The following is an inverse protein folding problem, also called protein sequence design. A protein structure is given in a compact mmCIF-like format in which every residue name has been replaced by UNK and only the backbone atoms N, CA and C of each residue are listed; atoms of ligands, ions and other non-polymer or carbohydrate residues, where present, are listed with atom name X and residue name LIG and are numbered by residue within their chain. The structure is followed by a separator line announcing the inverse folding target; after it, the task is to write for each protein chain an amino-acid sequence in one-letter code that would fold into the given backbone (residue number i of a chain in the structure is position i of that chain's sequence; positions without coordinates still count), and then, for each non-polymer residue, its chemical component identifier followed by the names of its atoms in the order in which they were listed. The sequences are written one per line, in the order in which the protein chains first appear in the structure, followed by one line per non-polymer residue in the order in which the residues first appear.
data_IF_198818355267
#
_entry.id   IF_198818355267
#
_cell.length_a   1.000
_cell.length_b   1.000
_cell.length_c   1.000
_cell.angle_alpha   90.00
_cell.angle_beta   90.00
_cell.angle_gamma   90.00
#
_symmetry.space_group_name_H-M   'P 1'
#
loop_
_entity.id
_entity.type
_entity.pdbx_description
1 polymer ?
#
# COMPACT_ATOMS: atom_id res chain seq x y z
N UNK A 1 -16.71 33.93 -18.82
CA UNK A 1 -17.64 33.81 -20.57
C UNK A 1 -19.13 34.11 -19.83
N UNK A 2 -19.56 35.45 -20.61
CA UNK A 2 -20.71 35.75 -20.18
C UNK A 2 -22.05 34.58 -20.89
N UNK A 3 -23.44 34.49 -20.26
CA UNK A 3 -24.64 33.89 -20.92
C UNK A 3 -24.82 34.55 -22.30
N UNK A 4 -25.70 34.19 -22.94
CA UNK A 4 -26.33 34.51 -23.78
C UNK A 4 -27.80 34.89 -23.33
N UNK A 5 -28.12 35.73 -23.74
CA UNK A 5 -29.85 36.67 -23.90
C UNK A 5 -30.76 35.38 -23.62
N UNK A 6 -30.48 34.62 -24.83
CA UNK A 6 -32.16 33.33 -25.06
C UNK A 6 -31.22 32.14 -23.65
N UNK A 7 -29.89 32.00 -23.23
CA UNK A 7 -29.54 30.96 -22.38
C UNK A 7 -30.82 31.62 -20.76
N UNK A 8 -30.37 32.84 -20.40
CA UNK A 8 -31.29 33.51 -19.16
C UNK A 8 -32.68 33.59 -19.22
N UNK A 9 -33.39 33.67 -20.13
CA UNK A 9 -34.35 33.44 -20.72
C UNK A 9 -35.09 32.33 -20.29
N UNK A 10 -34.14 31.34 -20.94
CA UNK A 10 -34.62 29.96 -21.12
C UNK A 10 -34.55 29.16 -19.68
N UNK A 11 -34.18 29.73 -18.88
CA UNK A 11 -33.64 29.71 -17.27
C UNK A 11 -34.64 30.00 -17.38
N UNK A 12 -35.31 31.46 -16.67
CA UNK A 12 -36.60 31.88 -16.26
C UNK A 12 -37.87 31.26 -16.34
N UNK A 13 -38.12 31.27 -17.76
CA UNK A 13 -39.23 30.81 -18.23
C UNK A 13 -39.38 29.07 -17.69
N UNK A 14 -38.12 28.13 -17.22
CA UNK A 14 -37.82 27.06 -16.72
C UNK A 14 -37.87 25.62 -17.44
N UNK A 15 -37.51 26.63 -19.15
CA UNK A 15 -37.60 25.70 -20.72
C UNK A 15 -36.38 24.87 -20.07
N UNK A 16 -35.40 25.24 -19.54
CA UNK A 16 -33.92 24.75 -19.29
C UNK A 16 -33.41 24.68 -17.53
N UNK A 17 -32.80 23.96 -16.89
CA UNK A 17 -32.89 23.76 -15.65
C UNK A 17 -31.58 24.83 -15.42
N UNK A 18 -31.76 25.00 -14.34
CA UNK A 18 -30.49 26.20 -13.59
C UNK A 18 -29.61 26.17 -13.53
N UNK A 19 -28.05 25.99 -14.89
CA UNK A 19 -27.29 25.89 -15.39
C UNK A 19 -26.08 26.56 -14.47
N UNK A 20 -26.69 27.60 -14.07
CA UNK A 20 -25.29 28.53 -13.33
C UNK A 20 -24.19 27.75 -12.12
N UNK A 21 -23.13 27.11 -13.17
CA UNK A 21 -22.58 26.65 -12.36
C UNK A 21 -22.01 27.75 -11.30
N UNK A 22 -22.01 27.12 -9.93
CA UNK A 22 -21.24 28.24 -8.79
C UNK A 22 -19.78 28.03 -8.98
N UNK A 23 -19.57 29.29 -9.56
CA UNK A 23 -18.10 29.55 -9.54
C UNK A 23 -16.83 29.42 -9.48
N UNK A 24 -16.15 28.54 -9.88
CA UNK A 24 -15.25 26.99 -9.40
C UNK A 24 -13.94 28.32 -8.55
N UNK A 25 -13.54 28.79 -7.60
CA UNK A 25 -12.89 29.54 -6.73
C UNK A 25 -11.50 28.23 -7.24
N UNK A 26 -10.56 28.83 -8.32
CA UNK A 26 -9.36 27.76 -7.89
C UNK A 26 -8.70 28.33 -6.93
N UNK A 27 -7.45 27.33 -7.08
CA UNK A 27 -6.63 27.50 -5.96
C UNK A 27 -6.01 28.71 -6.00
N UNK A 28 -6.01 29.93 -4.29
CA UNK A 28 -5.50 30.96 -4.36
C UNK A 28 -4.14 30.72 -4.01
N UNK A 29 -3.82 29.14 -3.80
CA UNK A 29 -2.36 29.44 -3.35
C UNK A 29 -0.95 29.21 -4.02
N UNK A 30 0.18 29.25 -3.68
CA UNK A 30 1.46 28.62 -4.81
C UNK A 30 0.70 27.52 -5.47
N UNK A 31 1.12 27.55 -6.89
CA UNK A 31 0.94 26.10 -7.43
C UNK A 31 1.94 25.19 -6.60
N UNK A 32 1.71 23.79 -5.87
CA UNK A 32 2.59 23.09 -4.43
C UNK A 32 2.29 21.77 -5.48
N UNK A 33 3.09 20.60 -5.20
CA UNK A 33 3.22 18.86 -6.11
C UNK A 33 2.63 18.72 -4.51
N UNK A 34 2.88 18.96 -3.89
CA UNK A 34 2.65 18.12 -2.17
C UNK A 34 2.44 19.03 -1.21
N UNK A 35 1.17 18.86 0.04
CA UNK A 35 1.36 19.24 0.99
C UNK A 35 2.57 19.24 2.21
N UNK A 36 2.51 20.42 3.02
CA UNK A 36 4.10 20.83 3.29
C UNK A 36 3.75 19.70 4.62
N UNK A 37 4.69 19.19 5.31
CA UNK A 37 5.04 18.05 5.88
C UNK A 37 4.40 18.33 7.62
N UNK A 38 4.03 19.99 8.03
CA UNK A 38 3.65 20.39 8.91
C UNK A 38 2.12 20.15 9.06
N UNK A 39 1.06 19.68 7.76
CA UNK A 39 -0.09 19.91 8.00
C UNK A 39 -0.17 18.16 7.86
N UNK A 40 0.70 17.61 7.51
CA UNK A 40 0.25 15.73 7.04
C UNK A 40 -0.33 14.75 8.01
N UNK A 41 -0.44 15.48 8.86
CA UNK A 41 -1.71 14.96 10.42
C UNK A 41 -2.67 16.01 10.26
N UNK A 42 -3.27 16.14 9.24
CA UNK A 42 -4.84 17.32 9.29
C UNK A 42 -4.59 17.82 8.25
N UNK A 43 -4.57 16.89 6.29
CA UNK A 43 -4.76 17.74 5.28
C UNK A 43 -6.19 17.39 5.00
N UNK A 44 -6.40 18.72 4.33
CA UNK A 44 -7.81 18.26 3.55
C UNK A 44 -7.49 18.48 2.18
N UNK A 45 -8.41 17.43 1.43
CA UNK A 45 -9.01 17.68 0.04
C UNK A 45 -10.16 17.25 -0.60
N UNK A 46 -10.63 17.72 -1.90
CA UNK A 46 -11.68 17.80 -1.97
C UNK A 46 -11.80 16.47 -2.97
N UNK A 47 -12.89 15.83 -2.20
CA UNK A 47 -13.44 14.76 -3.23
C UNK A 47 -13.79 14.36 -4.58
N UNK A 48 -12.76 13.93 -5.23
CA UNK A 48 -12.86 14.59 -6.85
C UNK A 48 -14.10 13.76 -7.20
N UNK A 49 -14.67 12.35 -6.87
CA UNK A 49 -15.87 12.02 -7.26
C UNK A 49 -17.29 12.34 -6.89
N UNK A 50 -17.23 13.76 -5.97
CA UNK A 50 -18.19 14.39 -5.28
C UNK A 50 -18.89 15.55 -6.24
N UNK A 51 -18.00 15.99 -7.43
CA UNK A 51 -18.33 16.82 -8.27
C UNK A 51 -19.49 16.88 -8.90
N UNK A 52 -20.19 18.24 -9.19
CA UNK A 52 -19.72 19.26 -8.48
C UNK A 52 -19.63 19.82 -7.32
N UNK A 53 -20.31 18.83 -6.15
CA UNK A 53 -20.42 19.83 -4.97
C UNK A 53 -18.97 19.21 -4.16
N UNK A 54 -18.70 20.34 -3.38
CA UNK A 54 -17.22 20.72 -2.90
C UNK A 54 -17.71 19.67 -1.34
N UNK A 55 -17.45 18.41 -1.48
CA UNK A 55 -17.08 17.71 -0.59
C UNK A 55 -15.41 17.56 0.25
N UNK A 56 -15.73 17.94 1.04
CA UNK A 56 -14.46 17.49 1.77
C UNK A 56 -13.76 16.44 2.26
N UNK A 57 -12.54 16.30 2.46
CA UNK A 57 -12.23 14.26 3.02
C UNK A 57 -10.94 15.02 3.68
N UNK A 58 -10.91 14.53 4.70
CA UNK A 58 -9.63 14.37 6.00
C UNK A 58 -8.49 13.33 5.51
N UNK A 59 -7.36 13.58 5.74
CA UNK A 59 -6.24 12.90 5.80
C UNK A 59 -5.33 13.36 7.12
N UNK A 60 -4.75 11.78 7.25
CA UNK A 60 -3.19 11.59 7.75
C UNK A 60 -2.58 11.65 6.67
N UNK A 61 -1.32 11.62 6.10
CA UNK A 61 -0.08 11.31 5.68
C UNK A 61 1.04 10.96 5.95
N UNK A 62 0.93 9.62 5.95
CA UNK A 62 2.09 9.02 6.45
C UNK A 62 3.20 8.63 5.60
N UNK A 63 4.22 8.82 5.72
CA UNK A 63 5.78 8.10 5.12
C UNK A 63 5.58 7.00 5.36
N UNK A 64 6.42 6.34 3.89
CA UNK A 64 6.08 4.76 4.16
C UNK A 64 6.78 4.61 2.68
N UNK A 65 7.88 3.10 2.38
CA UNK A 65 8.07 2.88 1.09
C UNK A 65 7.76 1.87 0.41
N UNK A 66 7.21 2.08 -0.58
CA UNK A 66 7.14 1.46 -1.53
C UNK A 66 8.18 0.01 -2.40
N UNK A 67 7.88 -0.91 -1.85
CA UNK A 67 8.76 -2.31 -2.21
C UNK A 67 8.43 -3.26 -3.12
N UNK A 68 7.80 -2.89 -4.21
CA UNK A 68 7.62 -3.32 -5.39
C UNK A 68 8.82 -3.27 -6.29
N UNK A 69 9.86 -2.96 -6.17
CA UNK A 69 11.48 -3.07 -6.77
C UNK A 69 12.58 -2.82 -5.77
N UNK A 70 13.65 -2.79 -6.19
CA UNK A 70 15.22 -2.43 -5.10
C UNK A 70 14.98 -1.16 -5.29
N UNK A 71 14.39 -0.32 -6.13
CA UNK A 71 14.72 1.39 -5.49
C UNK A 71 14.11 1.84 -4.15
N UNK A 72 13.63 1.52 -3.96
CA UNK A 72 12.55 1.15 -2.48
C UNK A 72 12.00 2.99 -2.59
N UNK A 73 11.28 3.53 -3.24
CA UNK A 73 11.08 4.72 -3.37
C UNK A 73 9.76 5.18 -2.21
N UNK A 74 10.15 5.93 -1.76
CA UNK A 74 9.17 6.82 -0.98
C UNK A 74 7.69 6.93 -1.04
N UNK A 75 6.68 6.92 -0.45
CA UNK A 75 5.23 7.05 -0.89
C UNK A 75 5.11 7.92 0.68
N UNK A 76 3.93 8.49 0.29
CA UNK A 76 2.80 8.68 1.14
C UNK A 76 1.19 8.47 1.09
N UNK A 77 1.09 7.58 2.20
CA UNK A 77 0.22 6.67 2.69
C UNK A 77 -0.99 7.84 2.87
N UNK A 78 -2.39 8.42 1.98
CA UNK A 78 -2.98 8.76 2.57
C UNK A 78 -4.23 8.68 3.24
N UNK A 79 -4.27 8.32 4.63
CA UNK A 79 -5.43 7.42 5.57
C UNK A 79 -6.53 8.41 5.98
N UNK A 80 -7.48 7.98 5.40
CA UNK A 80 -8.98 8.59 5.72
C UNK A 80 -9.24 8.83 7.14
N UNK A 81 -9.84 9.80 7.77
CA UNK A 81 -9.51 10.01 9.52
C UNK A 81 -10.82 9.53 9.76
N UNK A 82 -11.66 9.44 8.96
CA UNK A 82 -13.41 8.95 9.40
C UNK A 82 -13.17 7.60 9.28
N UNK A 83 -12.38 7.17 8.59
CA UNK A 83 -12.63 5.44 8.17
C UNK A 83 -11.86 4.52 8.50
N UNK A 84 -10.24 5.20 8.66
CA UNK A 84 -9.05 4.72 9.02
C UNK A 84 -8.90 4.27 7.92
N UNK A 85 -9.23 3.98 6.48
CA UNK A 85 -8.66 3.48 5.66
C UNK A 85 -7.41 3.82 4.70
N UNK A 86 -6.74 3.32 3.86
CA UNK A 86 -5.26 3.91 3.11
C UNK A 86 -6.52 4.41 1.83
N UNK A 87 -6.92 5.44 1.13
CA UNK A 87 -7.69 5.96 0.44
C UNK A 87 -6.53 6.08 -1.48
N UNK A 88 -5.13 6.47 -1.13
CA UNK A 88 -4.14 6.16 -2.20
C UNK A 88 -3.03 7.05 -1.41
N UNK A 89 -2.19 6.09 -2.60
CA UNK A 89 -0.48 6.56 -2.13
C UNK A 89 0.24 7.64 -3.21
N UNK A 90 1.05 8.40 -2.87
CA UNK A 90 1.62 9.14 -3.73
C UNK A 90 3.00 9.31 -3.76
N UNK A 91 4.04 10.19 -4.30
CA UNK A 91 5.08 9.97 -3.71
C UNK A 91 5.88 11.31 -2.61
N UNK A 92 6.53 10.56 -1.91
CA UNK A 92 7.30 11.26 -0.92
C UNK A 92 8.08 12.11 -1.09
N UNK A 93 7.77 13.47 -1.34
CA UNK A 93 8.68 14.69 -2.07
C UNK A 93 10.00 14.67 -0.64
N UNK A 94 10.01 14.20 0.84
CA UNK A 94 10.83 14.22 1.56
C UNK A 94 11.68 13.17 1.72
N UNK A 95 11.19 12.32 0.33
CA UNK A 95 12.25 10.86 0.47
C UNK A 95 13.71 11.14 0.03
N UNK A 96 15.12 10.81 0.36
CA UNK A 96 16.34 10.69 0.12
C UNK A 96 16.19 10.52 -1.42
N UNK A 97 16.58 9.82 -1.48
CA UNK A 97 16.27 8.96 -2.60
C UNK A 97 14.99 9.53 -4.07
N UNK A 98 14.22 9.14 -4.07
CA UNK A 98 13.24 9.29 -4.83
C UNK A 98 12.57 11.02 -4.84
N UNK A 99 12.53 11.46 -3.78
CA UNK A 99 12.27 12.88 -4.18
C UNK A 99 10.72 13.19 -4.70
N UNK A 100 9.60 12.35 -4.39
CA UNK A 100 8.09 12.20 -5.06
C UNK A 100 8.10 11.64 -6.05
N UNK A 101 9.34 11.29 -6.88
CA UNK A 101 9.14 10.40 -8.30
C UNK A 101 8.93 8.80 -7.85
N UNK A 102 7.99 8.04 -8.49
CA UNK A 102 7.41 6.88 -8.11
C UNK A 102 6.98 6.52 -10.03
N UNK A 103 7.07 5.14 -10.15
CA UNK A 103 6.61 4.50 -11.33
C UNK A 103 5.08 4.22 -11.29
N UNK A 104 4.50 3.79 -12.20
CA UNK A 104 2.98 3.72 -12.27
C UNK A 104 2.97 2.80 -11.33
N UNK A 105 3.99 1.22 -11.00
CA UNK A 105 3.67 0.64 -9.26
C UNK A 105 3.20 1.11 -8.36
N UNK A 106 3.86 2.53 -7.50
CA UNK A 106 3.83 3.19 -6.34
C UNK A 106 2.37 3.18 -6.51
N UNK A 107 1.82 3.92 -6.91
CA UNK A 107 0.15 4.52 -6.75
C UNK A 107 -0.48 3.06 -6.57
N UNK A 108 0.09 2.05 -7.77
CA UNK A 108 -0.87 1.00 -7.84
C UNK A 108 -1.03 0.05 -6.24
N UNK A 109 -0.14 0.38 -5.73
CA UNK A 109 0.44 -0.57 -4.38
C UNK A 109 -0.99 -0.62 -3.42
N UNK A 110 -1.65 0.13 -3.31
CA UNK A 110 -3.23 -0.02 -3.09
C UNK A 110 -3.81 -1.06 -3.21
N UNK A 111 -3.87 -1.75 -4.59
CA UNK A 111 -4.31 -2.92 -5.03
C UNK A 111 -4.07 -4.25 -4.14
N UNK A 112 -2.65 -3.77 -3.39
CA UNK A 112 -2.25 -5.23 -2.52
C UNK A 112 -3.08 -5.05 -1.35
N UNK A 113 -3.79 -4.16 -0.81
CA UNK A 113 -4.27 -3.92 0.59
C UNK A 113 -5.64 -4.55 0.10
N UNK A 114 -6.50 -4.37 -0.93
CA UNK A 114 -7.48 -4.72 -1.54
C UNK A 114 -7.93 -6.17 -2.34
N UNK A 115 -6.41 -6.59 -2.51
CA UNK A 115 -6.72 -7.84 -3.18
C UNK A 115 -7.02 -8.91 -2.69
N UNK A 116 -8.20 -9.32 -3.84
CA UNK A 116 -9.01 -10.59 -3.30
C UNK A 116 -8.29 -12.03 -3.06
N UNK A 117 -7.21 -11.82 -3.44
CA UNK A 117 -6.35 -13.19 -3.75
C UNK A 117 -5.35 -13.15 -2.21
N UNK A 118 -5.55 -12.16 -1.72
CA UNK A 118 -4.92 -11.35 -0.11
C UNK A 118 -4.64 -12.77 0.57
N UNK A 119 -3.55 -12.92 1.30
CA UNK A 119 -3.60 -14.32 1.85
C UNK A 119 -3.42 -13.42 3.35
N UNK A 120 -4.64 -13.42 4.26
CA UNK A 120 -5.30 -13.02 5.50
C UNK A 120 -4.90 -14.09 6.70
N UNK A 121 -4.80 -15.03 6.30
CA UNK A 121 -4.75 -16.15 7.34
C UNK A 121 -3.46 -17.11 7.52
N UNK A 122 -3.22 -18.01 8.68
CA UNK A 122 -2.31 -18.93 8.39
C UNK A 122 -2.81 -20.05 7.58
N UNK A 123 -2.54 -20.82 6.46
CA UNK A 123 -3.31 -21.69 5.61
C UNK A 123 -2.28 -23.03 5.76
N UNK A 124 -2.70 -24.15 5.76
CA UNK A 124 -1.96 -25.58 5.72
C UNK A 124 -2.44 -26.36 4.77
N UNK A 125 -1.74 -27.04 3.70
CA UNK A 125 -1.93 -27.20 3.02
C UNK A 125 -2.79 -28.70 2.94
N UNK A 126 -3.89 -28.93 2.19
CA UNK A 126 -4.60 -30.43 1.94
C UNK A 126 -4.46 -31.31 0.45
N UNK A 127 -4.03 -32.43 0.90
CA UNK A 127 -3.67 -33.08 -0.14
C UNK A 127 -2.38 -32.84 -1.05
N UNK A 128 -2.14 -33.05 -2.36
CA UNK A 128 -1.21 -32.94 -3.21
C UNK A 128 -0.49 -31.43 -3.25
N UNK A 129 0.87 -31.58 -3.19
CA UNK A 129 1.53 -29.79 -4.07
C UNK A 129 1.21 -29.75 -5.61
N UNK A 130 0.65 -28.50 -5.35
CA UNK A 130 0.02 -27.64 -6.47
C UNK A 130 -1.75 -28.12 -6.74
N UNK A 131 -1.87 -29.03 -5.97
CA UNK A 131 -3.47 -29.24 -6.29
C UNK A 131 -4.47 -28.26 -5.82
N UNK A 132 -4.19 -27.21 -5.21
CA UNK A 132 -4.71 -26.08 -4.66
C UNK A 132 -5.86 -26.20 -3.90
N UNK A 133 -5.48 -27.29 -2.97
CA UNK A 133 -6.30 -27.64 -1.41
C UNK A 133 -5.69 -26.86 -0.44
N UNK A 134 -6.22 -25.95 0.57
CA UNK A 134 -5.83 -25.68 1.63
C UNK A 134 -6.84 -24.95 2.70
N UNK A 135 -6.42 -25.59 3.73
CA UNK A 135 -6.86 -25.12 5.17
C UNK A 135 -6.68 -24.17 6.23
N UNK A 136 -7.38 -23.43 6.40
CA UNK A 136 -7.19 -22.44 7.54
C UNK A 136 -6.67 -22.83 8.90
N UNK A 137 -5.77 -22.38 9.42
CA UNK A 137 -5.21 -22.80 10.95
C UNK A 137 -4.66 -21.78 11.52
N UNK A 138 -4.56 -21.97 13.22
CA UNK A 138 -4.21 -21.03 13.77
C UNK A 138 -2.74 -20.88 13.31
N UNK A 139 -2.51 -19.37 14.00
CA UNK A 139 -1.14 -19.32 14.15
C UNK A 139 -0.10 -20.07 15.09
N UNK A 140 -0.63 -20.76 15.96
CA UNK A 140 -0.07 -21.87 17.06
C UNK A 140 -0.20 -22.88 16.29
N UNK A 141 -0.99 -23.39 15.59
CA UNK A 141 -1.25 -24.58 14.78
C UNK A 141 0.41 -24.48 13.91
N UNK A 142 -0.06 -23.47 13.21
CA UNK A 142 0.81 -23.12 11.76
C UNK A 142 2.65 -23.64 12.42
N UNK A 143 2.81 -22.59 13.57
CA UNK A 143 4.20 -22.22 14.00
C UNK A 143 4.80 -23.43 14.66
N UNK A 144 3.91 -24.22 15.59
CA UNK A 144 4.01 -25.14 16.06
C UNK A 144 4.70 -26.45 14.96
N UNK A 145 3.78 -26.43 14.12
CA UNK A 145 3.89 -27.44 13.26
C UNK A 145 5.52 -27.07 12.07
N UNK A 146 5.40 -25.60 11.52
CA UNK A 146 7.08 -25.67 11.29
C UNK A 146 8.05 -25.88 12.47
N UNK A 147 8.24 -25.54 13.48
CA UNK A 147 9.03 -25.76 14.54
C UNK A 147 9.43 -26.88 14.54
N UNK A 148 8.19 -27.91 15.11
CA UNK A 148 8.69 -29.34 15.02
C UNK A 148 9.11 -29.88 14.25
N UNK A 149 9.43 -29.63 12.66
CA UNK A 149 9.77 -30.44 11.65
C UNK A 149 11.33 -29.79 11.77
N UNK A 150 11.56 -28.03 12.04
CA UNK A 150 12.78 -27.72 11.83
C UNK A 150 13.50 -28.34 13.22
N UNK A 151 13.30 -28.23 14.38
CA UNK A 151 13.31 -29.45 15.44
C UNK A 151 13.67 -30.79 15.28
N UNK A 152 13.34 -31.34 14.19
CA UNK A 152 13.20 -32.72 14.20
C UNK A 152 14.58 -32.75 13.26
N UNK A 153 14.61 -32.43 12.45
CA UNK A 153 15.47 -31.64 11.17
C UNK A 153 16.93 -31.70 12.35
N UNK A 154 17.32 -30.43 13.11
CA UNK A 154 18.44 -30.33 13.69
C UNK A 154 18.81 -31.32 14.59
N UNK A 155 17.97 -32.00 15.71
CA UNK A 155 18.32 -32.80 16.04
C UNK A 155 19.21 -33.93 15.58
N UNK A 156 19.31 -34.49 14.30
CA UNK A 156 19.83 -35.45 13.35
C UNK A 156 20.82 -35.16 13.58
N UNK A 157 21.32 -33.92 13.99
CA UNK A 157 22.83 -33.43 13.52
C UNK A 157 22.80 -32.47 12.13
N UNK A 158 22.43 -32.40 11.15
CA UNK A 158 21.93 -32.00 9.95
C UNK A 158 21.63 -30.76 10.12
N UNK A 159 22.35 -29.77 10.30
CA UNK A 159 22.58 -28.23 10.05
C UNK A 159 21.85 -27.80 8.97
N UNK A 160 22.29 -28.52 7.76
CA UNK A 160 22.14 -27.63 6.52
C UNK A 160 20.97 -28.13 5.76
N UNK A 161 20.00 -28.77 6.17
CA UNK A 161 18.68 -29.05 5.73
C UNK A 161 17.92 -28.09 6.14
N UNK A 162 18.00 -27.02 6.53
CA UNK A 162 17.14 -26.08 6.80
C UNK A 162 17.57 -24.89 5.89
N UNK A 163 16.86 -24.32 4.84
CA UNK A 163 17.05 -23.39 4.07
C UNK A 163 16.02 -22.07 4.54
N UNK A 164 16.26 -21.31 4.33
CA UNK A 164 15.43 -19.98 3.80
C UNK A 164 15.62 -19.00 3.06
N UNK A 165 15.06 -19.22 1.68
CA UNK A 165 14.85 -18.74 0.87
C UNK A 165 14.47 -17.39 0.52
N UNK A 166 14.76 -15.97 0.52
CA UNK A 166 13.98 -14.70 0.18
C UNK A 166 14.13 -14.18 -1.20
N UNK A 167 13.77 -13.61 -1.77
CA UNK A 167 13.74 -12.85 -2.98
C UNK A 167 14.67 -11.34 -2.43
N UNK A 168 14.89 -10.61 -3.00
CA UNK A 168 16.09 -9.40 -2.78
C UNK A 168 15.78 -9.32 -1.02
N UNK A 169 16.61 -8.85 -0.30
CA UNK A 169 16.27 -8.69 1.42
C UNK A 169 15.95 -6.76 1.47
N UNK A 170 15.51 -6.86 2.09
CA UNK A 170 14.67 -5.82 2.82
C UNK A 170 14.67 -5.79 3.97
N UNK A 171 14.24 -6.43 4.89
CA UNK A 171 14.29 -6.56 6.29
C UNK A 171 14.45 -8.25 7.40
N UNK A 172 14.86 -8.83 6.52
CA UNK A 172 15.03 -10.11 6.86
C UNK A 172 16.16 -10.27 8.15
N UNK A 173 16.44 -9.07 9.16
CA UNK A 173 17.56 -9.27 10.13
C UNK A 173 16.87 -10.41 11.28
N UNK A 174 15.83 -10.30 11.50
CA UNK A 174 15.29 -11.52 12.36
C UNK A 174 15.54 -12.78 11.94
N UNK A 175 14.79 -13.02 11.01
CA UNK A 175 15.03 -14.70 10.30
C UNK A 175 16.52 -14.72 10.63
N UNK A 176 17.47 -13.92 9.45
CA UNK A 176 19.08 -14.43 9.76
C UNK A 176 19.57 -14.63 11.40
N UNK A 177 19.19 -13.88 11.50
CA UNK A 177 19.59 -13.74 13.31
C UNK A 177 18.70 -15.45 13.96
N UNK A 178 18.13 -15.49 13.94
CA UNK A 178 17.28 -16.97 14.56
C UNK A 178 17.82 -18.22 14.02
N UNK A 179 18.38 -18.11 12.51
CA UNK A 179 19.16 -19.31 11.98
C UNK A 179 20.06 -19.27 12.43
N UNK A 180 20.77 -18.67 12.25
CA UNK A 180 22.64 -18.05 12.77
C UNK A 180 22.48 -18.40 14.78
N UNK A 181 21.62 -18.33 15.09
CA UNK A 181 21.40 -18.44 16.99
C UNK A 181 21.36 -20.07 17.08
N UNK A 182 20.30 -21.11 15.94
CA UNK A 182 20.45 -22.50 15.58
C UNK A 182 21.82 -22.78 14.82
N UNK A 183 22.54 -22.49 14.71
CA UNK A 183 24.23 -22.60 13.84
C UNK A 183 23.66 -23.28 12.85
N UNK A 184 22.68 -22.44 11.92
CA UNK A 184 22.00 -22.71 10.87
C UNK A 184 22.36 -21.84 9.73
N UNK A 185 23.89 -22.52 8.54
CA UNK A 185 24.00 -21.62 7.30
C UNK A 185 23.34 -21.96 6.14
N UNK A 186 22.01 -21.46 6.45
CA UNK A 186 20.58 -21.25 5.65
C UNK A 186 20.30 -20.15 4.78
N UNK A 187 21.11 -19.07 5.00
CA UNK A 187 20.42 -18.01 4.45
C UNK A 187 20.71 -18.27 2.80
N UNK A 188 19.11 -18.38 1.83
CA UNK A 188 19.64 -17.99 0.34
C UNK A 188 19.09 -16.94 -0.10
N UNK A 189 19.04 -15.90 -0.92
CA UNK A 189 18.78 -14.73 -1.75
C UNK A 189 19.10 -14.64 -3.26
N UNK A 190 18.36 -13.71 -3.90
CA UNK A 190 18.71 -13.53 -4.74
C UNK A 190 20.30 -12.94 -5.23
N UNK A 191 20.82 -12.00 -3.95
CA UNK A 191 22.02 -11.70 -4.11
C UNK A 191 23.17 -12.34 -4.15
N UNK A 192 22.65 -14.07 -3.56
CA UNK A 192 23.96 -14.80 -3.71
C UNK A 192 23.35 -15.98 -4.76
N UNK A 193 22.66 -15.97 -5.36
CA UNK A 193 22.13 -17.00 -6.77
C UNK A 193 22.83 -16.08 -8.02
N UNK A 194 22.46 -14.84 -7.80
CA UNK A 194 22.89 -14.27 -9.30
C UNK A 194 23.42 -12.71 -9.10
#
# INVERSE_FOLDING_TARGET
MGWTFIEDIAQRLGIIPDLDRKRSVGASGPLRTYPDSEHWHDHVELDANAWPEHVERRYSLVPTTCFNCESACGLLAYVDKDSGQVAKFEGNPHHPGSRGRNCAKGPATINQIQDTERILHPMRRVGKRGAGGWERVSWDEALDEIAAKIRASLKTGAKDRVVYHVGRPGHEGYTNRILKAWGVDGHNSHTNIC
#
